data_IF_851661631087
#
_entry.id   IF_851661631087
#
_cell.length_a   1.000
_cell.length_b   1.000
_cell.length_c   1.000
_cell.angle_alpha   90.00
_cell.angle_beta   90.00
_cell.angle_gamma   90.00
#
_symmetry.space_group_name_H-M   'P 1'
#
loop_
_entity.id
_entity.type
_entity.pdbx_description
1 polymer ?
#
# COMPACT_ATOMS: atom_id res chain seq x y z
N UNK A 1 9.78 24.82 -21.55
CA UNK A 1 9.47 26.02 -21.77
C UNK A 1 9.98 27.53 -21.01
N UNK A 2 10.88 28.18 -22.08
CA UNK A 2 11.06 29.37 -20.96
C UNK A 2 10.27 30.90 -21.71
N UNK A 3 10.36 31.64 -21.18
CA UNK A 3 9.47 33.27 -21.90
C UNK A 3 9.67 34.05 -20.92
N UNK A 4 10.15 35.16 -21.95
CA UNK A 4 10.38 36.52 -20.78
C UNK A 4 9.70 37.60 -21.82
N UNK A 5 8.53 38.25 -21.27
CA UNK A 5 7.53 39.45 -21.15
C UNK A 5 8.13 40.70 -21.72
N UNK A 6 7.59 41.60 -22.45
CA UNK A 6 8.19 42.74 -22.48
C UNK A 6 8.04 43.83 -21.18
N UNK A 7 7.32 43.39 -20.53
CA UNK A 7 7.33 43.98 -19.07
C UNK A 7 8.60 43.27 -17.62
N UNK A 8 8.97 42.36 -18.38
CA UNK A 8 10.57 42.09 -17.47
C UNK A 8 9.84 40.69 -16.99
N UNK A 9 8.85 40.34 -16.85
CA UNK A 9 8.41 38.99 -16.17
C UNK A 9 9.24 37.84 -17.09
N UNK A 10 9.68 37.15 -16.30
CA UNK A 10 10.82 35.69 -16.75
C UNK A 10 9.66 34.65 -16.94
N UNK A 11 8.96 33.91 -17.01
CA UNK A 11 8.48 32.25 -16.60
C UNK A 11 9.35 31.27 -17.61
N UNK A 12 9.75 30.01 -16.50
CA UNK A 12 9.78 28.68 -16.71
C UNK A 12 9.41 27.88 -16.44
N UNK A 13 8.81 27.17 -16.99
CA UNK A 13 8.45 25.94 -17.36
C UNK A 13 8.91 24.24 -17.85
N UNK A 14 9.26 23.53 -16.75
CA UNK A 14 9.47 22.36 -17.23
C UNK A 14 8.48 21.16 -16.28
N UNK A 15 8.40 20.36 -17.42
CA UNK A 15 7.90 18.86 -17.08
C UNK A 15 8.69 17.58 -17.78
N UNK A 16 8.25 16.51 -16.95
CA UNK A 16 8.97 15.34 -17.42
C UNK A 16 7.88 14.28 -17.19
N UNK A 17 7.82 13.11 -17.86
CA UNK A 17 7.25 11.86 -17.27
C UNK A 17 7.73 10.46 -17.88
N UNK A 18 8.59 9.62 -17.01
CA UNK A 18 8.54 8.32 -17.67
C UNK A 18 8.22 7.37 -16.85
N UNK A 19 7.61 5.74 -17.51
CA UNK A 19 7.67 5.07 -17.67
C UNK A 19 7.82 3.28 -17.85
N UNK A 20 8.16 2.78 -17.09
CA UNK A 20 8.95 1.16 -17.72
C UNK A 20 8.11 0.20 -16.96
N UNK A 21 8.24 -1.03 -18.11
CA UNK A 21 7.73 -2.05 -17.31
C UNK A 21 9.07 -3.12 -17.65
N UNK A 22 9.36 -3.69 -16.62
CA UNK A 22 10.71 -5.27 -16.48
C UNK A 22 10.21 -6.13 -16.71
N UNK A 23 10.44 -6.97 -17.43
CA UNK A 23 10.09 -8.07 -17.27
C UNK A 23 11.32 -9.79 -17.06
N UNK A 24 11.20 -10.43 -16.42
CA UNK A 24 11.96 -11.08 -16.29
C UNK A 24 12.48 -12.36 -17.50
N UNK A 25 13.18 -12.38 -18.35
CA UNK A 25 13.56 -13.03 -19.58
C UNK A 25 14.34 -14.61 -19.16
N UNK A 26 15.06 -14.24 -18.13
CA UNK A 26 15.67 -16.01 -17.04
C UNK A 26 15.46 -15.82 -16.20
N UNK A 27 15.22 -16.38 -15.63
CA UNK A 27 15.50 -16.80 -13.81
C UNK A 27 15.92 -17.90 -12.97
N UNK A 28 15.92 -18.63 -12.06
CA UNK A 28 16.68 -19.32 -11.43
C UNK A 28 15.32 -20.96 -11.81
N UNK A 29 14.59 -20.50 -12.16
CA UNK A 29 13.66 -21.41 -12.32
C UNK A 29 13.50 -21.36 -13.71
N UNK A 30 14.03 -20.79 -14.97
CA UNK A 30 13.99 -20.81 -16.27
C UNK A 30 13.49 -22.57 -16.66
N UNK A 31 14.44 -23.59 -16.44
CA UNK A 31 14.15 -24.87 -16.51
C UNK A 31 12.98 -25.22 -15.71
N UNK A 32 12.34 -24.98 -15.06
CA UNK A 32 11.04 -25.21 -14.61
C UNK A 32 10.02 -25.35 -15.15
N UNK A 33 8.84 -26.06 -15.90
CA UNK A 33 7.56 -25.79 -16.26
C UNK A 33 6.93 -24.92 -15.60
N UNK A 34 6.26 -24.31 -16.65
CA UNK A 34 5.88 -22.80 -16.51
C UNK A 34 4.48 -22.94 -15.27
N UNK A 35 3.88 -24.41 -15.05
CA UNK A 35 2.85 -25.03 -14.08
C UNK A 35 3.64 -24.90 -12.47
N UNK A 36 4.59 -25.44 -12.87
CA UNK A 36 5.24 -25.61 -11.72
C UNK A 36 5.73 -24.75 -10.62
N UNK A 37 6.14 -23.49 -11.55
CA UNK A 37 6.51 -22.27 -10.80
C UNK A 37 6.26 -21.55 -9.84
N UNK A 38 6.69 -21.23 -8.62
CA UNK A 38 5.90 -20.86 -7.60
C UNK A 38 5.69 -19.55 -7.85
N UNK A 39 4.18 -19.21 -7.48
CA UNK A 39 3.90 -18.08 -7.13
C UNK A 39 4.36 -16.55 -6.74
N UNK A 40 4.81 -15.44 -6.37
CA UNK A 40 5.44 -14.35 -5.89
C UNK A 40 6.94 -14.14 -5.64
N UNK A 41 7.95 -15.28 -6.69
CA UNK A 41 8.79 -15.32 -6.61
C UNK A 41 9.56 -14.09 -7.48
N UNK A 42 10.39 -13.36 -6.74
CA UNK A 42 10.95 -12.06 -7.20
C UNK A 42 11.11 -12.26 -8.86
N UNK A 43 12.36 -13.27 -8.86
CA UNK A 43 12.51 -13.51 -10.25
C UNK A 43 11.91 -14.93 -11.04
N UNK A 44 10.35 -14.76 -11.10
CA UNK A 44 10.22 -16.21 -12.02
C UNK A 44 10.08 -15.65 -13.69
N UNK A 45 10.65 -16.20 -14.06
CA UNK A 45 10.88 -16.26 -15.54
C UNK A 45 9.53 -16.26 -16.23
N UNK A 46 9.41 -15.18 -17.19
CA UNK A 46 8.08 -15.23 -17.64
C UNK A 46 7.19 -13.90 -17.24
N UNK A 47 7.67 -13.65 -16.17
CA UNK A 47 7.02 -12.66 -15.32
C UNK A 47 6.86 -11.30 -15.43
N UNK A 48 6.27 -10.22 -14.88
CA UNK A 48 6.89 -8.66 -14.55
C UNK A 48 7.17 -8.61 -13.22
N UNK A 49 8.47 -7.91 -13.32
CA UNK A 49 9.04 -7.74 -11.99
C UNK A 49 8.32 -7.17 -11.03
N UNK A 50 8.11 -7.29 -9.83
CA UNK A 50 7.03 -6.48 -8.59
C UNK A 50 5.80 -7.12 -8.94
N UNK A 51 5.76 -8.09 -9.07
CA UNK A 51 4.08 -8.50 -9.37
C UNK A 51 3.95 -9.04 -7.53
N UNK A 52 3.34 -8.52 -7.66
CA UNK A 52 2.23 -8.74 -5.85
C UNK A 52 1.43 -9.74 -5.98
N UNK A 53 1.57 -10.97 -5.58
CA UNK A 53 0.28 -12.47 -5.68
C UNK A 53 -0.13 -12.16 -4.06
N UNK A 54 -2.09 -12.40 -4.35
CA UNK A 54 -2.46 -12.36 -3.15
C UNK A 54 -4.16 -12.60 -3.33
N UNK A 55 -5.03 -12.74 -2.65
CA UNK A 55 -6.25 -12.47 -2.53
C UNK A 55 -6.90 -11.71 -2.95
N UNK A 56 -7.95 -11.58 -3.54
CA UNK A 56 -9.00 -10.88 -3.79
C UNK A 56 -10.13 -10.25 -2.42
N UNK A 57 -10.26 -9.04 -1.98
CA UNK A 57 -10.76 -8.96 -0.92
C UNK A 57 -12.31 -8.86 -1.70
N UNK A 58 -13.75 -9.59 -1.00
CA UNK A 58 -14.48 -9.11 -1.47
C UNK A 58 -14.83 -7.60 -0.56
N UNK A 59 -15.32 -7.95 0.63
CA UNK A 59 -15.87 -7.15 1.48
C UNK A 59 -15.58 -7.63 3.36
N UNK A 60 -16.06 -6.58 4.37
CA UNK A 60 -15.41 -7.94 5.64
C UNK A 60 -17.11 -8.68 5.56
N UNK A 61 -16.95 -9.50 6.02
CA UNK A 61 -18.08 -10.25 6.79
C UNK A 61 -19.19 -9.36 7.16
N UNK A 62 -20.41 -9.69 6.73
CA UNK A 62 -21.62 -8.82 7.62
C UNK A 62 -22.38 -9.66 8.68
N UNK A 63 -23.07 -9.60 9.68
CA UNK A 63 -24.12 -10.56 10.45
C UNK A 63 -24.97 -11.47 9.66
N UNK A 64 -25.55 -10.79 8.65
CA UNK A 64 -26.25 -11.56 7.10
C UNK A 64 -25.50 -12.51 6.70
N UNK A 65 -24.19 -12.50 6.79
CA UNK A 65 -23.43 -13.59 5.57
C UNK A 65 -23.33 -15.29 6.82
N UNK A 66 -23.91 -15.07 7.81
CA UNK A 66 -23.86 -16.22 8.69
C UNK A 66 -25.53 -16.47 9.25
N UNK A 67 -25.32 -18.10 9.75
CA UNK A 67 -26.58 -18.68 9.96
C UNK A 67 -26.03 -18.72 11.60
N UNK A 68 -27.33 -18.42 12.13
CA UNK A 68 -27.33 -18.72 13.62
C UNK A 68 -28.04 -19.46 14.44
N UNK A 69 -28.10 -20.31 14.88
CA UNK A 69 -28.80 -20.89 15.88
C UNK A 69 -29.72 -20.54 16.74
N UNK A 70 -30.53 -21.37 17.38
CA UNK A 70 -31.77 -20.86 18.50
C UNK A 70 -30.48 -20.10 19.47
N UNK A 71 -29.45 -20.43 19.97
CA UNK A 71 -28.84 -20.44 21.05
C UNK A 71 -28.38 -18.55 21.11
N UNK A 72 -28.67 -18.52 19.46
CA UNK A 72 -28.04 -16.89 19.10
C UNK A 72 -26.06 -17.06 18.41
N UNK A 73 -25.73 -18.21 18.86
CA UNK A 73 -24.53 -18.02 17.78
C UNK A 73 -24.48 -18.62 16.52
N UNK A 74 -23.09 -18.49 16.01
CA UNK A 74 -22.80 -18.65 14.75
C UNK A 74 -23.29 -20.41 14.30
N UNK A 75 -24.12 -21.05 13.83
CA UNK A 75 -23.84 -22.20 13.16
C UNK A 75 -22.21 -22.57 12.84
N UNK A 76 -21.79 -23.95 13.11
CA UNK A 76 -21.12 -24.42 12.78
C UNK A 76 -21.25 -25.59 11.99
N UNK A 77 -20.46 -26.32 10.82
CA UNK A 77 -20.56 -27.15 10.32
C UNK A 77 -19.06 -27.82 10.11
N UNK A 78 -19.12 -29.08 8.97
CA UNK A 78 -17.94 -29.42 9.18
C UNK A 78 -17.53 -29.83 7.64
N UNK A 79 -17.04 -29.24 7.40
CA UNK A 79 -16.22 -29.39 5.43
C UNK A 79 -15.58 -30.40 5.54
N UNK A 80 -15.24 -31.06 4.38
CA UNK A 80 -13.86 -31.91 3.30
C UNK A 80 -13.23 -31.29 2.87
N UNK A 81 -11.79 -30.45 2.99
CA UNK A 81 -10.90 -30.28 2.03
C UNK A 81 -9.92 -31.11 1.99
N UNK A 82 -9.39 -31.44 0.57
CA UNK A 82 -8.09 -32.10 0.62
C UNK A 82 -8.18 -33.73 1.51
N UNK A 83 -9.40 -34.10 1.65
CA UNK A 83 -9.76 -35.11 2.73
C UNK A 83 -9.69 -35.40 4.20
N UNK A 84 -9.71 -34.06 4.58
CA UNK A 84 -9.20 -33.54 5.84
C UNK A 84 -10.41 -33.16 6.80
N UNK A 85 -11.38 -33.44 7.47
CA UNK A 85 -12.83 -32.34 8.12
C UNK A 85 -11.83 -31.32 8.91
N UNK A 86 -13.05 -30.43 8.13
CA UNK A 86 -12.50 -28.72 8.67
C UNK A 86 -14.42 -28.50 9.42
N UNK A 87 -13.92 -27.59 10.84
CA UNK A 87 -15.31 -27.27 11.52
C UNK A 87 -14.87 -25.74 11.22
N UNK A 88 -16.48 -25.21 10.39
CA UNK A 88 -16.12 -23.67 10.12
C UNK A 88 -17.26 -23.56 10.26
N UNK A 89 -17.42 -21.22 10.48
CA UNK A 89 -18.63 -21.43 10.35
C UNK A 89 -19.51 -20.80 9.19
N UNK A 90 -21.03 -21.47 9.33
CA UNK A 90 -21.87 -21.56 8.27
C UNK A 90 -22.62 -20.42 7.78
N UNK A 91 -22.08 -20.44 6.30
CA UNK A 91 -22.73 -19.07 5.87
C UNK A 91 -24.31 -19.01 5.55
N UNK A 92 -24.97 -18.09 5.31
CA UNK A 92 -25.98 -17.79 4.79
C UNK A 92 -26.59 -18.17 3.08
N UNK A 93 -25.56 -17.64 2.66
CA UNK A 93 -25.23 -18.08 0.97
C UNK A 93 -26.10 -19.12 0.60
N UNK A 94 -26.32 -19.53 -0.35
CA UNK A 94 -26.41 -21.03 -1.21
C UNK A 94 -25.62 -21.35 -1.72
N UNK A 95 -24.48 -20.79 -2.08
CA UNK A 95 -23.09 -21.13 -2.15
C UNK A 95 -22.10 -20.53 -0.60
N UNK A 96 -22.13 -21.13 -0.04
CA UNK A 96 -21.23 -21.00 0.90
C UNK A 96 -19.77 -20.93 0.22
N UNK A 97 -19.05 -19.52 0.68
CA UNK A 97 -17.63 -20.33 0.27
C UNK A 97 -17.00 -20.17 1.61
N UNK A 98 -16.20 -20.78 1.93
CA UNK A 98 -15.31 -21.35 3.10
C UNK A 98 -13.89 -21.03 3.54
N UNK A 99 -13.57 -20.17 4.02
CA UNK A 99 -12.24 -19.55 4.03
C UNK A 99 -11.49 -20.57 4.86
N UNK A 100 -10.88 -22.23 4.44
CA UNK A 100 -10.49 -22.18 5.35
C UNK A 100 -9.23 -22.54 6.09
N UNK A 101 -8.62 -21.24 5.71
CA UNK A 101 -6.90 -20.86 6.62
C UNK A 101 -7.78 -20.21 7.59
N UNK A 102 -8.67 -19.49 8.11
CA UNK A 102 -9.75 -19.23 9.54
C UNK A 102 -9.72 -20.35 10.20
N UNK A 103 -9.33 -21.67 9.92
CA UNK A 103 -9.31 -22.87 11.08
C UNK A 103 -8.09 -23.31 11.04
N UNK A 104 -7.62 -22.53 11.13
CA UNK A 104 -6.65 -22.84 12.47
C UNK A 104 -6.39 -23.84 13.85
N UNK A 105 -5.92 -24.90 13.84
CA UNK A 105 -5.51 -25.64 15.04
C UNK A 105 -6.19 -25.44 16.21
N UNK A 106 -7.99 -24.69 16.29
CA UNK A 106 -8.59 -24.81 17.49
C UNK A 106 -9.38 -24.03 17.60
N UNK A 107 -9.28 -22.65 16.69
CA UNK A 107 -9.98 -21.87 17.75
C UNK A 107 -10.37 -20.38 17.21
N UNK A 108 -10.46 -19.86 15.75
CA UNK A 108 -10.50 -18.58 15.05
C UNK A 108 -11.21 -19.13 13.65
N UNK A 109 -12.63 -18.93 14.38
CA UNK A 109 -13.33 -19.10 13.06
C UNK A 109 -13.76 -17.72 12.73
N UNK A 110 -13.84 -17.61 11.54
CA UNK A 110 -14.09 -16.25 10.81
C UNK A 110 -15.62 -15.91 11.27
N UNK A 111 -15.93 -14.44 11.49
CA UNK A 111 -16.56 -13.83 11.82
C UNK A 111 -17.32 -12.69 11.28
N UNK A 112 -18.61 -11.74 11.77
CA UNK A 112 -18.86 -10.28 11.15
C UNK A 112 -17.76 -9.49 10.98
N UNK A 113 -17.01 -8.60 10.52
CA UNK A 113 -16.26 -8.26 10.52
C UNK A 113 -14.83 -8.57 10.53
N UNK A 114 -14.56 -9.49 9.75
CA UNK A 114 -13.40 -10.84 9.49
C UNK A 114 -13.35 -10.38 7.64
N UNK A 115 -12.43 -10.17 7.05
CA UNK A 115 -12.30 -10.11 5.46
C UNK A 115 -12.89 -11.61 4.80
N UNK A 116 -13.68 -11.28 3.84
CA UNK A 116 -14.03 -11.79 3.01
C UNK A 116 -13.37 -11.77 1.87
N UNK A 117 -12.78 -13.03 1.55
CA UNK A 117 -12.28 -13.07 -0.19
C UNK A 117 -13.09 -13.82 -0.87
N UNK A 118 -12.85 -13.41 -2.89
CA UNK A 118 -13.23 -13.75 -3.66
C UNK A 118 -12.74 -15.38 -3.65
N UNK A 119 -13.84 -16.20 -4.19
CA UNK A 119 -13.60 -17.51 -4.43
C UNK A 119 -13.66 -17.44 -5.99
N UNK A 120 -11.93 -17.29 -6.72
CA UNK A 120 -11.52 -17.27 -7.82
C UNK A 120 -11.28 -18.38 -9.21
N UNK A 121 -11.31 -19.78 -8.07
CA UNK A 121 -11.44 -20.85 -9.01
C UNK A 121 -13.32 -21.22 -9.05
N UNK A 122 -13.66 -20.86 -8.10
CA UNK A 122 -15.22 -21.02 -7.89
C UNK A 122 -14.89 -22.55 -7.34
N UNK A 123 -13.83 -23.65 -6.48
CA UNK A 123 -14.66 -24.62 -5.82
C UNK A 123 -14.75 -24.56 -4.67
N UNK A 124 -15.68 -23.17 -3.39
CA UNK A 124 -16.24 -22.91 -2.51
C UNK A 124 -15.15 -23.07 -1.41
N UNK A 125 -13.68 -22.60 -1.59
CA UNK A 125 -12.47 -23.00 -1.01
C UNK A 125 -11.94 -22.01 -0.92
N UNK A 126 -11.90 -21.10 -0.43
CA UNK A 126 -10.08 -19.94 -0.38
C UNK A 126 -9.38 -20.52 0.19
N UNK A 127 -8.18 -20.49 -0.57
CA UNK A 127 -6.39 -21.60 -0.45
C UNK A 127 -5.94 -20.74 -1.56
N UNK A 128 -4.72 -20.98 -0.97
CA UNK A 128 -3.60 -20.56 -2.08
C UNK A 128 -3.20 -21.42 -2.86
N UNK A 129 -3.75 -22.38 -3.22
CA UNK A 129 -3.65 -23.69 -3.58
C UNK A 129 -2.40 -24.36 -3.45
N UNK A 130 -1.12 -24.97 -4.73
CA UNK A 130 -0.43 -24.98 -4.19
C UNK A 130 0.98 -24.28 -4.17
N UNK A 131 0.43 -23.15 -4.59
CA UNK A 131 1.38 -21.83 -4.83
C UNK A 131 2.20 -21.74 -6.11
N UNK A 132 1.57 -22.13 -7.21
CA UNK A 132 2.25 -22.44 -8.33
C UNK A 132 1.42 -22.13 -9.81
N UNK A 133 2.08 -22.07 -10.53
CA UNK A 133 1.22 -21.13 -11.69
C UNK A 133 0.26 -22.18 -12.08
N UNK A 134 0.45 -23.61 -11.74
CA UNK A 134 -0.52 -24.36 -12.13
C UNK A 134 -1.84 -24.53 -11.12
N UNK A 135 -1.60 -24.28 -10.30
CA UNK A 135 -2.71 -24.43 -9.02
C UNK A 135 -2.39 -23.01 -8.28
N UNK A 136 -2.67 -21.46 -8.60
CA UNK A 136 -2.68 -20.64 -7.86
C UNK A 136 -3.58 -20.67 -6.79
N UNK A 137 -4.74 -21.54 -6.53
CA UNK A 137 -5.60 -21.08 -5.62
C UNK A 137 -6.68 -19.90 -6.02
N UNK A 138 -6.79 -19.24 -4.89
CA UNK A 138 -7.90 -17.61 -4.89
C UNK A 138 -6.45 -16.67 -4.84
N UNK A 139 -5.29 -17.11 -5.47
CA UNK A 139 -4.78 -16.05 -5.70
C UNK A 139 -3.92 -15.36 -7.05
N UNK A 140 -4.13 -14.55 -6.84
CA UNK A 140 -3.81 -13.50 -8.55
C UNK A 140 -2.71 -12.79 -8.44
N UNK A 141 -2.56 -11.77 -10.05
CA UNK A 141 -1.80 -10.45 -8.93
C UNK A 141 -2.42 -9.24 -8.66
N UNK A 142 -2.23 -9.06 -7.62
CA UNK A 142 -3.15 -7.70 -6.81
C UNK A 142 -2.68 -6.44 -7.22
N UNK A 143 -1.08 -6.28 -7.46
CA UNK A 143 -0.58 -5.25 -7.60
C UNK A 143 0.54 -4.79 -8.07
N UNK A 144 1.68 -4.34 -8.15
CA UNK A 144 3.01 -4.25 -8.22
C UNK A 144 3.82 -2.92 -7.98
N UNK A 145 5.11 -3.44 -7.49
CA UNK A 145 5.98 -2.84 -6.30
C UNK A 145 6.58 -2.17 -7.11
N UNK A 146 6.84 -2.38 -8.25
CA UNK A 146 7.73 -1.13 -9.37
C UNK A 146 6.68 0.34 -9.22
N UNK A 147 7.42 1.22 -9.40
CA UNK A 147 6.99 2.86 -9.83
C UNK A 147 6.85 2.44 -11.27
N UNK A 148 5.49 3.19 -11.68
CA UNK A 148 4.80 3.76 -12.76
C UNK A 148 4.72 5.01 -12.64
N UNK A 149 4.75 5.77 -14.07
CA UNK A 149 4.62 7.13 -14.24
C UNK A 149 5.16 7.81 -13.18
N UNK A 150 6.78 7.62 -13.45
CA UNK A 150 7.60 9.03 -12.63
C UNK A 150 6.99 10.41 -13.30
N UNK A 151 6.67 11.19 -12.59
CA UNK A 151 7.08 12.82 -12.98
C UNK A 151 7.20 13.26 -12.29
N UNK A 152 7.37 14.83 -12.67
CA UNK A 152 8.06 15.60 -12.58
C UNK A 152 7.60 17.42 -12.79
N UNK A 153 7.24 18.13 -12.47
CA UNK A 153 7.23 19.50 -13.08
C UNK A 153 7.85 20.56 -11.83
N UNK A 154 8.44 21.52 -12.43
CA UNK A 154 8.95 23.15 -12.14
C UNK A 154 8.29 23.92 -12.36
N UNK A 155 8.13 25.12 -12.15
CA UNK A 155 7.52 26.09 -12.34
C UNK A 155 8.76 27.27 -11.50
N UNK A 156 8.66 28.32 -12.48
CA UNK A 156 9.85 29.33 -12.07
C UNK A 156 9.29 30.53 -12.61
N UNK A 157 9.27 31.78 -11.61
CA UNK A 157 9.12 33.23 -12.57
C UNK A 157 9.79 34.00 -11.75
N UNK A 158 10.44 35.33 -12.56
CA UNK A 158 11.50 35.75 -12.08
C UNK A 158 10.94 37.62 -12.92
N UNK A 159 11.50 38.33 -11.86
CA UNK A 159 10.58 39.80 -11.87
C UNK A 159 11.65 40.76 -10.78
N UNK A 160 12.46 41.87 -11.75
CA UNK A 160 12.79 43.26 -10.54
C UNK A 160 13.58 42.05 -9.52
N UNK A 161 14.33 41.28 -10.35
CA UNK A 161 14.75 41.04 -8.82
C UNK A 161 14.56 39.67 -7.65
N UNK A 162 13.46 40.32 -8.34
CA UNK A 162 12.35 38.37 -7.61
C UNK A 162 12.38 37.21 -7.99
N UNK A 163 13.18 36.25 -7.42
CA UNK A 163 12.93 35.08 -8.07
C UNK A 163 12.13 34.15 -7.33
N UNK A 164 11.33 33.42 -8.21
CA UNK A 164 10.53 32.22 -6.97
C UNK A 164 10.63 30.83 -8.33
N UNK A 165 10.72 29.82 -7.37
CA UNK A 165 10.34 28.83 -8.09
C UNK A 165 10.32 27.44 -7.16
N UNK A 166 8.90 26.41 -7.45
CA UNK A 166 8.72 25.64 -6.83
C UNK A 166 8.73 24.39 -8.07
N UNK A 167 9.25 22.87 -7.59
CA UNK A 167 9.16 21.91 -8.03
C UNK A 167 8.95 20.88 -7.32
N UNK A 168 8.12 19.90 -7.93
CA UNK A 168 7.15 19.01 -7.49
C UNK A 168 7.45 17.72 -8.42
N UNK A 169 7.35 16.36 -7.52
CA UNK A 169 7.48 15.30 -7.72
C UNK A 169 7.06 14.08 -7.18
N UNK A 170 6.42 13.12 -8.12
CA UNK A 170 5.46 12.24 -8.14
C UNK A 170 5.84 11.01 -8.71
N UNK A 171 4.66 9.66 -8.33
CA UNK A 171 4.98 9.12 -8.88
C UNK A 171 3.49 8.01 -8.42
N UNK A 172 2.78 8.17 -10.61
CA UNK A 172 1.61 7.73 -10.38
C UNK A 172 0.65 6.80 -10.13
N UNK A 173 1.58 5.35 -9.84
CA UNK A 173 1.31 4.28 -9.53
C UNK A 173 2.59 2.95 -9.05
N UNK A 174 2.39 3.03 -7.67
CA UNK A 174 3.25 2.25 -6.78
C UNK A 174 2.50 1.31 -5.89
N UNK A 175 2.48 -0.21 -5.82
CA UNK A 175 1.73 -1.00 -4.55
C UNK A 175 2.79 -1.37 -3.81
N UNK A 176 2.22 -1.76 -2.25
CA UNK A 176 3.35 -2.44 -1.79
C UNK A 176 2.16 -3.23 -0.60
N UNK A 177 2.61 -4.81 -0.56
CA UNK A 177 2.37 -5.36 0.84
C UNK A 177 2.95 -4.42 1.92
N UNK A 178 2.19 -4.05 2.92
CA UNK A 178 3.43 -3.81 4.39
C UNK A 178 3.32 -4.70 5.17
N UNK A 179 4.13 -5.22 6.05
CA UNK A 179 4.35 -5.90 7.26
C UNK A 179 5.15 -4.76 8.33
N UNK A 180 4.58 -5.68 9.59
CA UNK A 180 4.66 -5.13 10.87
C UNK A 180 3.56 -3.89 11.23
N UNK A 181 4.15 -3.38 12.44
CA UNK A 181 3.13 -2.71 13.63
C UNK A 181 1.80 -1.58 12.49
N UNK A 182 2.87 -0.85 12.05
CA UNK A 182 2.59 0.41 11.26
C UNK A 182 1.65 -0.12 9.74
N UNK A 183 1.58 -0.99 9.90
CA UNK A 183 1.01 -1.46 8.06
C UNK A 183 -0.18 -2.50 8.14
N UNK A 184 0.17 -3.09 9.20
CA UNK A 184 -0.73 -4.26 9.39
C UNK A 184 -1.43 -4.03 10.86
N UNK A 185 -3.03 -3.56 10.66
CA UNK A 185 -3.48 -2.98 12.23
C UNK A 185 -3.74 -4.42 12.92
N UNK A 186 -3.29 -4.55 14.22
CA UNK A 186 -3.42 -5.57 15.02
C UNK A 186 -2.53 -6.91 14.72
N UNK A 187 -1.12 -6.45 13.94
CA UNK A 187 0.18 -7.27 13.95
C UNK A 187 0.71 -7.87 14.86
N UNK A 188 0.77 -7.02 16.29
CA UNK A 188 1.37 -7.53 17.33
C UNK A 188 0.09 -7.02 18.60
N UNK A 189 -0.83 -7.83 18.49
CA UNK A 189 -2.11 -7.60 19.82
C UNK A 189 -1.65 -7.95 21.12
N UNK A 190 -0.41 -8.29 21.41
CA UNK A 190 0.31 -7.91 23.09
C UNK A 190 1.08 -6.94 23.27
N UNK A 191 1.26 -6.36 22.07
CA UNK A 191 2.58 -5.50 22.48
C UNK A 191 2.54 -4.15 21.82
N UNK A 192 1.82 -4.27 20.35
CA UNK A 192 1.99 -3.36 19.72
C UNK A 192 1.04 -2.16 19.59
N UNK A 193 1.77 -0.60 19.34
CA UNK A 193 1.14 0.37 19.62
C UNK A 193 0.13 0.36 18.42
N UNK A 194 -1.56 0.33 18.12
CA UNK A 194 -1.97 0.77 16.91
C UNK A 194 -1.53 1.98 16.04
N UNK A 195 -2.08 1.83 14.86
CA UNK A 195 -2.07 3.32 13.95
C UNK A 195 -3.45 4.05 14.40
N UNK A 196 -3.34 5.72 14.50
CA UNK A 196 -4.63 6.15 15.19
C UNK A 196 -5.60 5.99 14.06
N UNK A 197 -5.25 5.69 12.63
CA UNK A 197 -5.74 5.01 11.47
C UNK A 197 -6.70 4.08 12.01
N UNK A 198 -6.22 3.33 12.50
CA UNK A 198 -7.22 1.87 12.77
C UNK A 198 -7.89 2.52 14.30
N UNK A 199 -7.76 2.74 15.07
CA UNK A 199 -8.74 2.74 16.58
C UNK A 199 -9.77 3.56 15.80
N UNK A 200 -9.47 4.31 14.56
CA UNK A 200 -10.96 5.44 14.57
C UNK A 200 -12.00 4.57 13.55
N UNK A 201 -11.22 3.42 12.50
CA UNK A 201 -12.19 3.03 11.50
C UNK A 201 -11.91 1.64 11.08
N UNK A 202 -11.90 0.94 12.53
CA UNK A 202 -12.09 -0.74 12.49
C UNK A 202 -13.57 -0.84 12.47
N UNK A 203 -13.74 -2.04 12.00
CA UNK A 203 -15.05 -3.02 12.26
C UNK A 203 -15.88 -2.91 13.79
N UNK A 204 -16.94 -2.62 13.65
CA UNK A 204 -17.64 -3.35 14.76
C UNK A 204 -19.33 -3.28 14.63
N UNK A 205 -19.99 -3.54 15.05
CA UNK A 205 -21.71 -3.43 15.17
C UNK A 205 -22.27 -2.80 14.72
N UNK A 206 -22.00 -1.38 15.42
CA UNK A 206 -22.13 -0.05 14.83
C UNK A 206 -21.92 0.69 13.67
N UNK A 207 -20.43 0.17 13.30
CA UNK A 207 -19.51 0.53 12.28
C UNK A 207 -19.15 -0.51 11.32
N UNK A 208 -20.27 -1.11 10.30
CA UNK A 208 -20.50 -2.04 9.26
C UNK A 208 -19.49 -2.09 8.33
N UNK A 209 -19.08 -0.55 8.23
CA UNK A 209 -18.68 0.44 6.63
C UNK A 209 -17.15 0.54 6.88
N UNK A 210 -16.62 0.08 7.94
CA UNK A 210 -15.36 0.38 8.26
C UNK A 210 -14.39 0.07 7.16
N UNK A 211 -13.18 0.79 6.98
CA UNK A 211 -11.81 0.05 6.32
C UNK A 211 -11.19 -0.74 7.17
N UNK A 212 -10.46 -1.55 8.21
CA UNK A 212 -9.97 -2.24 8.97
C UNK A 212 -10.87 -2.75 9.41
N UNK A 213 -10.50 -4.41 9.78
CA UNK A 213 -11.41 -5.75 10.11
C UNK A 213 -11.72 -5.12 11.53
N UNK A 214 -12.61 -6.15 12.09
CA UNK A 214 -13.13 -6.31 13.70
C UNK A 214 -11.23 -6.80 14.37
N UNK A 215 -11.11 -5.96 15.63
CA UNK A 215 -9.88 -6.03 16.42
C UNK A 215 -10.30 -7.82 16.98
N UNK A 216 -9.25 -8.26 16.78
CA UNK A 216 -8.34 -9.36 17.82
C UNK A 216 -7.44 -9.69 18.53
N UNK A 217 -7.40 -10.08 19.37
CA UNK A 217 -6.79 -10.20 20.60
C UNK A 217 -6.73 -11.80 20.91
N UNK A 218 -6.01 -12.20 19.83
CA UNK A 218 -4.76 -13.26 19.84
C UNK A 218 -3.95 -13.31 20.11
N UNK A 219 -2.97 -12.82 21.08
CA UNK A 219 -2.06 -13.47 21.16
C UNK A 219 -0.83 -14.14 19.75
N UNK A 220 -0.83 -13.28 19.19
CA UNK A 220 0.25 -13.90 18.06
C UNK A 220 -0.26 -13.10 17.00
N UNK A 221 -0.37 -12.83 15.90
CA UNK A 221 -0.58 -11.75 14.94
C UNK A 221 -2.18 -12.07 14.11
N UNK A 222 -2.32 -11.59 14.02
CA UNK A 222 -3.71 -11.04 12.81
C UNK A 222 -2.94 -11.18 10.98
N UNK A 223 -2.28 -11.70 11.27
CA UNK A 223 -1.46 -12.28 9.62
C UNK A 223 -2.36 -13.27 9.13
N UNK A 224 -2.34 -14.40 9.80
CA UNK A 224 -2.90 -15.69 9.65
C UNK A 224 -4.28 -15.36 9.31
N UNK A 225 -5.11 -14.12 9.44
CA UNK A 225 -6.39 -14.30 8.95
C UNK A 225 -6.62 -13.15 8.25
N UNK A 226 -7.49 -12.63 8.60
CA UNK A 226 -7.88 -11.04 7.71
C UNK A 226 -6.36 -10.07 7.45
N UNK A 227 -5.78 -10.38 7.45
CA UNK A 227 -4.08 -9.72 7.46
C UNK A 227 -3.42 -10.47 6.27
N UNK A 228 -4.06 -11.82 5.49
CA UNK A 228 -3.28 -12.27 4.37
C UNK A 228 -2.65 -11.43 3.57
N UNK A 229 -1.70 -11.40 2.68
CA UNK A 229 -2.27 -10.88 1.51
C UNK A 229 -3.05 -10.66 0.52
N UNK A 230 -4.00 -9.36 0.48
CA UNK A 230 -4.69 -8.92 -0.41
C UNK A 230 -5.32 -7.25 -0.97
N UNK A 231 -5.76 -7.95 -1.96
CA UNK A 231 -5.88 -6.25 -2.60
C UNK A 231 -6.38 -4.87 -1.71
N UNK A 232 -7.36 -5.10 -0.28
CA UNK A 232 -7.89 -4.30 -0.07
C UNK A 232 -7.11 -3.54 0.51
N UNK A 233 -5.87 -4.03 1.77
CA UNK A 233 -5.00 -3.67 2.68
C UNK A 233 -3.18 -3.31 1.77
N UNK A 234 -3.74 -3.80 0.58
CA UNK A 234 -2.39 -3.18 -0.35
C UNK A 234 -1.79 -1.69 -0.33
N UNK A 235 -0.90 -1.31 0.41
CA UNK A 235 -0.68 0.22 0.21
C UNK A 235 -0.50 0.41 -0.93
N UNK A 236 -1.17 1.94 -1.09
CA UNK A 236 -0.92 2.47 -2.29
C UNK A 236 -0.10 3.42 -1.98
N UNK A 237 1.05 3.68 -2.94
CA UNK A 237 2.57 4.32 -2.41
C UNK A 237 2.61 5.67 -3.57
N UNK A 238 1.70 5.80 -4.40
CA UNK A 238 1.43 6.58 -5.44
C UNK A 238 1.55 8.16 -4.62
N UNK A 239 1.97 9.09 -5.01
CA UNK A 239 2.63 10.70 -4.45
C UNK A 239 2.46 11.77 -5.44
N UNK A 240 2.71 12.68 -4.55
CA UNK A 240 2.65 13.97 -5.46
C UNK A 240 3.70 14.75 -3.98
N UNK A 241 4.74 15.64 -3.84
CA UNK A 241 5.36 16.18 -3.01
C UNK A 241 6.12 17.45 -4.05
N UNK A 242 5.74 18.14 -2.94
CA UNK A 242 6.45 19.67 -2.67
C UNK A 242 7.77 19.43 -2.58
N UNK A 243 8.63 19.41 -3.33
CA UNK A 243 10.08 19.13 -3.19
C UNK A 243 10.64 19.85 -2.59
N UNK A 244 10.75 21.14 -3.66
CA UNK A 244 11.50 22.23 -3.15
C UNK A 244 10.63 23.40 -3.92
N UNK A 245 10.48 24.32 -2.80
CA UNK A 245 10.25 26.09 -2.96
C UNK A 245 11.46 27.10 -2.59
N UNK A 246 11.45 27.81 -3.35
CA UNK A 246 12.71 28.78 -3.23
C UNK A 246 12.36 29.95 -3.85
N UNK A 247 12.01 31.27 -3.18
CA UNK A 247 12.50 32.70 -2.70
C UNK A 247 13.35 33.37 -3.07
N UNK A 248 13.76 33.94 -4.17
CA UNK A 248 15.07 34.86 -3.79
C UNK A 248 14.94 36.16 -4.57
N UNK A 249 15.48 37.20 -3.37
CA UNK A 249 15.94 38.60 -4.05
C UNK A 249 17.04 38.83 -4.41
N UNK A 250 17.86 39.37 -5.60
CA UNK A 250 19.01 40.19 -6.17
C UNK A 250 18.63 41.36 -5.70
N UNK A 251 19.79 41.65 -5.10
CA UNK A 251 19.57 43.50 -4.64
C UNK A 251 20.24 43.71 -5.82
N UNK A 252 19.81 45.58 -6.02
CA UNK A 252 20.13 46.13 -7.41
C UNK A 252 21.60 46.40 -7.29
N UNK A 253 22.72 46.77 -8.47
CA UNK A 253 23.73 46.86 -8.07
C UNK A 253 24.48 48.22 -8.14
N UNK A 254 22.81 49.10 -8.02
CA UNK A 254 23.05 51.26 -7.83
C UNK A 254 22.55 50.60 -5.77
N UNK A 255 21.99 50.04 -5.47
CA UNK A 255 22.47 49.72 -4.05
C UNK A 255 23.80 49.29 -3.51
N UNK A 256 24.41 47.85 -3.78
CA UNK A 256 25.20 47.67 -3.66
C UNK A 256 26.76 48.41 -4.06
N UNK A 257 26.96 49.05 -4.70
CA UNK A 257 27.84 49.90 -5.12
C UNK A 257 28.62 50.78 -3.89
N UNK A 258 27.45 51.48 -3.32
CA UNK A 258 27.39 52.32 -1.66
C UNK A 258 28.48 51.54 -1.11
N UNK A 259 28.23 49.87 -0.82
CA UNK A 259 28.81 49.23 0.33
C UNK A 259 30.18 48.48 -0.34
N UNK A 260 30.65 48.90 -1.86
CA UNK A 260 31.74 47.62 -2.54
C UNK A 260 31.55 46.47 -2.89
N UNK A 261 30.46 46.14 -2.72
CA UNK A 261 29.71 44.62 -2.85
C UNK A 261 29.37 44.26 -4.72
N UNK A 262 29.59 43.86 -5.28
CA UNK A 262 29.32 43.42 -6.51
C UNK A 262 28.12 42.97 -7.18
N UNK A 263 27.66 42.36 -6.19
CA UNK A 263 26.57 41.46 -6.01
C UNK A 263 26.14 40.61 -4.78
N UNK A 264 24.87 40.64 -4.39
CA UNK A 264 24.02 39.56 -2.76
C UNK A 264 22.81 39.59 -3.65
N UNK A 265 22.55 38.33 -3.40
CA UNK A 265 20.95 37.53 -3.67
C UNK A 265 20.63 36.89 -1.95
N UNK A 266 19.45 37.30 -1.43
CA UNK A 266 19.06 36.71 -0.44
C UNK A 266 18.10 35.57 -0.72
N UNK A 267 18.03 34.50 -0.19
CA UNK A 267 17.27 33.54 -0.60
C UNK A 267 16.51 32.65 0.62
N UNK A 268 15.34 31.72 0.88
CA UNK A 268 14.76 31.20 1.65
C UNK A 268 14.25 29.89 0.81
N UNK A 269 14.56 28.98 1.39
CA UNK A 269 14.38 27.35 0.37
C UNK A 269 13.69 26.49 1.06
N UNK A 270 12.63 26.14 1.11
CA UNK A 270 11.80 24.91 1.63
C UNK A 270 12.13 23.69 1.03
N UNK A 271 12.51 22.60 1.83
CA UNK A 271 12.66 21.45 1.12
C UNK A 271 11.23 20.56 1.47
N UNK A 272 11.07 19.68 0.61
CA UNK A 272 9.88 18.28 0.88
C UNK A 272 8.59 18.84 2.13
N UNK A 273 8.22 20.07 1.66
CA UNK A 273 7.36 20.83 2.18
C UNK A 273 5.96 20.02 2.61
N UNK A 274 5.78 18.97 1.55
CA UNK A 274 4.30 18.78 1.55
C UNK A 274 4.29 17.79 0.88
N UNK A 275 3.48 16.52 1.15
CA UNK A 275 3.34 15.23 0.34
C UNK A 275 1.59 14.81 0.51
N UNK A 276 0.60 14.79 -0.78
CA UNK A 276 -0.44 14.06 -1.01
C UNK A 276 -0.07 13.00 -1.17
N UNK A 277 -0.12 12.07 -0.94
CA UNK A 277 -0.53 10.63 -0.60
C UNK A 277 -1.30 9.60 -0.59
N UNK A 278 -1.72 9.14 -0.39
CA UNK A 278 -2.76 7.88 -0.32
C UNK A 278 -3.08 6.83 0.61
N UNK A 279 -2.00 6.97 1.63
CA UNK A 279 -1.81 6.00 3.16
C UNK A 279 -2.91 6.15 3.41
N UNK A 280 -3.88 7.03 3.65
CA UNK A 280 -4.95 6.85 4.71
C UNK A 280 -4.25 7.43 6.35
N UNK A 281 -3.62 8.45 6.14
CA UNK A 281 -2.74 8.97 7.32
C UNK A 281 -2.25 7.95 8.06
N UNK A 282 -1.48 6.71 7.60
CA UNK A 282 -0.25 5.96 8.03
C UNK A 282 0.96 7.04 8.12
N UNK A 283 1.86 6.62 9.42
CA UNK A 283 2.61 7.45 9.46
C UNK A 283 4.27 6.81 8.54
N UNK A 284 3.83 6.48 7.06
CA UNK A 284 4.52 5.86 6.21
C UNK A 284 4.78 7.04 5.28
N UNK A 285 6.33 6.78 5.01
CA UNK A 285 6.72 8.03 3.75
C UNK A 285 6.31 7.02 2.19
N UNK A 286 5.93 7.62 1.29
CA UNK A 286 5.66 6.98 0.02
C UNK A 286 6.89 6.88 -0.76
N UNK A 287 7.95 7.44 -0.28
CA UNK A 287 9.26 7.83 -1.33
C UNK A 287 10.46 6.85 -0.75
N UNK A 288 10.05 5.85 0.27
CA UNK A 288 10.65 5.35 0.97
C UNK A 288 10.84 3.74 -0.16
N UNK A 289 12.43 3.51 -0.88
CA UNK A 289 12.33 2.93 -1.49
C UNK A 289 12.74 1.13 -1.20
N UNK A 290 13.72 1.16 -0.01
CA UNK A 290 13.92 -0.18 1.20
C UNK A 290 13.02 -0.67 1.79
N UNK A 291 11.42 -1.36 1.07
CA UNK A 291 10.91 -2.29 2.15
C UNK A 291 10.99 -2.91 3.28
N UNK A 292 12.43 -3.51 3.68
CA UNK A 292 12.37 -4.57 4.56
C UNK A 292 13.09 -3.97 5.74
N UNK A 293 12.84 -3.12 6.23
CA UNK A 293 13.64 -2.26 7.09
C UNK A 293 12.27 -1.28 7.95
N UNK A 294 11.76 -0.71 6.87
CA UNK A 294 10.75 0.27 6.71
C UNK A 294 9.24 -0.75 6.96
N UNK A 295 9.21 -1.66 7.07
CA UNK A 295 7.62 -2.52 7.53
C UNK A 295 8.01 -3.74 8.86
N UNK A 296 9.31 -3.96 9.30
CA UNK A 296 9.40 -4.69 10.04
C UNK A 296 9.41 -3.58 11.37
N UNK A 297 8.70 -4.97 12.44
CA UNK A 297 8.05 -4.26 13.79
C UNK A 297 9.63 -3.99 14.77
N UNK A 298 10.73 -4.20 14.31
CA UNK A 298 12.03 -3.62 14.92
C UNK A 298 12.94 -2.24 14.14
N UNK A 299 12.14 -1.95 13.14
CA UNK A 299 12.47 -0.66 12.76
C UNK A 299 11.62 0.21 12.98
N UNK A 300 11.12 0.77 13.98
CA UNK A 300 10.06 1.36 14.50
C UNK A 300 10.53 3.04 14.16
N UNK A 301 12.31 3.33 13.97
CA UNK A 301 12.53 4.73 14.59
C UNK A 301 12.74 5.24 12.74
N UNK A 302 12.52 4.57 11.30
CA UNK A 302 12.69 5.46 10.42
C UNK A 302 11.93 5.46 9.91
N UNK A 303 10.35 5.47 10.39
CA UNK A 303 8.70 5.60 9.63
C UNK A 303 8.44 7.10 9.80
N UNK A 304 9.05 8.05 10.79
CA UNK A 304 8.86 9.29 10.34
C UNK A 304 8.73 10.21 9.38
N UNK A 305 7.63 10.43 9.09
CA UNK A 305 7.68 12.18 7.98
C UNK A 305 8.70 12.85 8.99
N UNK A 306 9.59 13.13 8.16
CA UNK A 306 10.24 13.64 8.44
C UNK A 306 9.68 15.29 8.09
N UNK A 307 9.05 16.30 8.77
CA UNK A 307 8.30 17.39 8.92
C UNK A 307 9.44 18.64 8.52
#
# INVERSE_FOLDING_TARGET
>A
FTHRFSNGLGINVMASISDATTYITKGADYLTPWEDRKLGTTYSTGRRYGDIYGFVTDRLFQKEDFVYGADGQIEKITVIYNGTAHTTNKQSSPYPVYQVHYEDNNKLIFAPGDVKFVDLDGDGYITPGTGTNGNPGDQTVIGNSTPRYEYSFRLGADYKGIDFSIFFQGIGKRQIWGSGQLAIPGYNAKEGALPKTFTTDYWTEERTDAFYPRAWNLGGSNTGFSMQKQSRYLLDMSYLRIKNITLGYTFPENLLSKVYISKARLYMSLENFFTFDKLNGLPIDPEAISGYSMFRSDSNYNLGRTG
#
